data_IF_604665607941
#
_entry.id   IF_604665607941
#
_cell.length_a   1.000
_cell.length_b   1.000
_cell.length_c   1.000
_cell.angle_alpha   90.00
_cell.angle_beta   90.00
_cell.angle_gamma   90.00
#
_symmetry.space_group_name_H-M   'P 1'
#
loop_
_entity.id
_entity.type
_entity.pdbx_description
1 polymer ?
#
# COMPACT_ATOMS: atom_id res chain seq x y z
N UNK A 1 -21.41 -58.65 -2.48
CA UNK A 1 -19.79 -57.92 -1.91
C UNK A 1 -18.99 -57.68 -3.01
N UNK A 2 -18.97 -55.77 -3.15
CA UNK A 2 -18.07 -54.99 -4.06
C UNK A 2 -17.41 -53.85 -3.25
N UNK A 3 -16.58 -53.92 -2.77
CA UNK A 3 -15.52 -53.05 -1.95
C UNK A 3 -15.66 -51.50 -3.05
N UNK A 4 -16.03 -50.65 -2.88
CA UNK A 4 -15.82 -49.53 -3.43
C UNK A 4 -14.78 -48.67 -2.53
N UNK A 5 -13.07 -48.80 -3.04
CA UNK A 5 -12.15 -48.01 -2.34
C UNK A 5 -12.89 -46.22 -2.80
N UNK A 6 -12.40 -45.83 -1.57
CA UNK A 6 -12.38 -44.60 -1.70
C UNK A 6 -11.63 -43.49 -2.70
N UNK A 7 -11.92 -42.74 -3.20
CA UNK A 7 -11.19 -41.26 -3.81
C UNK A 7 -11.51 -40.18 -2.73
N UNK A 8 -10.14 -39.93 -2.24
CA UNK A 8 -9.92 -39.15 -1.38
C UNK A 8 -9.34 -37.93 -2.34
N UNK A 9 -10.28 -36.93 -2.55
CA UNK A 9 -10.03 -35.98 -3.42
C UNK A 9 -8.80 -34.85 -2.89
N UNK A 10 -7.75 -35.39 -3.56
CA UNK A 10 -6.48 -34.84 -2.78
C UNK A 10 -6.61 -33.23 -3.64
N UNK A 11 -6.66 -31.96 -3.16
CA UNK A 11 -7.03 -30.50 -3.61
C UNK A 11 -5.84 -30.56 -4.82
N UNK A 12 -6.17 -30.18 -5.88
CA UNK A 12 -5.10 -29.94 -6.82
C UNK A 12 -4.67 -28.51 -7.17
N UNK A 13 -3.76 -28.52 -6.38
CA UNK A 13 -3.21 -26.89 -6.40
C UNK A 13 -1.49 -26.81 -6.33
N UNK A 14 -1.35 -27.11 -7.66
CA UNK A 14 -0.44 -26.86 -8.48
C UNK A 14 -0.35 -25.31 -8.38
N UNK A 15 0.46 -24.62 -7.66
CA UNK A 15 0.39 -23.05 -7.77
C UNK A 15 1.45 -23.12 -9.30
N UNK A 16 1.32 -22.69 -10.00
CA UNK A 16 1.87 -22.48 -11.41
C UNK A 16 3.46 -21.64 -10.83
N UNK A 17 4.64 -22.60 -11.17
CA UNK A 17 6.01 -21.89 -11.27
C UNK A 17 6.24 -20.66 -12.33
N UNK A 18 5.44 -20.69 -12.94
CA UNK A 18 5.40 -19.23 -13.85
C UNK A 18 4.42 -18.46 -13.72
N UNK A 19 4.70 -17.14 -14.33
CA UNK A 19 3.67 -15.32 -13.71
C UNK A 19 4.14 -14.99 -15.24
N UNK A 20 2.49 -14.20 -15.86
CA UNK A 20 3.29 -13.17 -16.96
C UNK A 20 3.83 -12.02 -16.41
N UNK A 21 4.57 -11.22 -16.93
CA UNK A 21 4.70 -9.60 -16.80
C UNK A 21 3.51 -8.90 -17.39
N UNK A 22 3.30 -8.16 -16.26
CA UNK A 22 1.61 -6.69 -17.23
C UNK A 22 2.81 -6.05 -17.89
N UNK A 23 3.96 -5.98 -17.69
CA UNK A 23 4.62 -4.54 -18.68
C UNK A 23 5.16 -5.01 -19.97
N UNK A 24 6.09 -6.19 -19.92
CA UNK A 24 6.59 -6.85 -21.08
C UNK A 24 6.25 -8.26 -21.53
N UNK A 25 4.59 -8.34 -21.45
CA UNK A 25 4.32 -9.85 -21.62
C UNK A 25 4.90 -11.19 -21.35
N UNK A 26 6.15 -10.92 -20.91
CA UNK A 26 6.78 -12.36 -21.34
C UNK A 26 6.45 -12.85 -19.61
N UNK A 27 6.25 -14.40 -19.91
CA UNK A 27 6.49 -15.73 -18.99
C UNK A 27 8.03 -15.39 -17.99
N UNK A 28 7.73 -15.40 -16.91
CA UNK A 28 8.89 -15.34 -16.11
C UNK A 28 8.74 -16.41 -14.66
N UNK A 29 9.50 -17.07 -14.39
CA UNK A 29 9.94 -17.84 -13.47
C UNK A 29 9.73 -16.90 -11.88
N UNK A 30 8.63 -17.57 -11.12
CA UNK A 30 8.85 -16.93 -10.01
C UNK A 30 9.35 -17.18 -8.91
N UNK A 31 10.32 -18.09 -8.62
CA UNK A 31 11.63 -17.67 -7.93
C UNK A 31 12.55 -16.58 -7.93
N UNK A 32 12.66 -16.39 -9.54
CA UNK A 32 13.59 -15.77 -10.24
C UNK A 32 13.44 -14.55 -9.55
N UNK A 33 12.03 -13.91 -10.11
CA UNK A 33 11.42 -12.95 -9.52
C UNK A 33 11.64 -12.78 -7.81
N UNK A 34 11.38 -13.70 -6.95
CA UNK A 34 11.30 -13.46 -5.62
C UNK A 34 12.84 -13.06 -5.35
N UNK A 35 14.01 -13.96 -5.94
CA UNK A 35 15.37 -13.94 -5.57
C UNK A 35 15.67 -12.34 -6.18
N UNK A 36 14.79 -11.77 -7.30
CA UNK A 36 15.12 -10.56 -7.78
C UNK A 36 14.30 -9.36 -7.04
N UNK A 37 13.65 -9.80 -5.44
CA UNK A 37 13.14 -9.00 -4.34
C UNK A 37 11.42 -8.01 -5.28
N UNK A 38 10.94 -9.01 -6.10
CA UNK A 38 9.77 -8.89 -6.83
C UNK A 38 10.22 -8.39 -8.20
N UNK A 39 11.13 -8.09 -9.02
CA UNK A 39 11.16 -7.33 -9.81
C UNK A 39 11.35 -8.04 -11.22
N UNK A 40 10.85 -7.68 -12.45
CA UNK A 40 10.60 -8.73 -13.53
C UNK A 40 11.99 -8.68 -14.03
N UNK A 41 13.24 -9.85 -14.26
CA UNK A 41 14.02 -10.37 -14.41
C UNK A 41 14.37 -9.67 -16.28
N UNK A 42 13.45 -9.37 -17.18
CA UNK A 42 13.62 -9.23 -18.11
C UNK A 42 13.15 -7.90 -18.48
N UNK A 43 12.34 -6.70 -17.60
CA UNK A 43 12.60 -5.37 -17.96
C UNK A 43 12.35 -4.73 -16.87
N UNK A 44 12.84 -5.32 -15.21
CA UNK A 44 12.64 -4.52 -14.46
C UNK A 44 11.22 -4.08 -14.14
N UNK A 45 10.46 -4.31 -14.15
CA UNK A 45 9.08 -4.19 -13.58
C UNK A 45 8.73 -4.57 -12.06
N UNK A 46 8.63 -3.61 -11.34
CA UNK A 46 7.90 -4.01 -10.00
C UNK A 46 6.83 -4.50 -9.94
N UNK A 47 6.81 -5.89 -9.57
CA UNK A 47 5.05 -6.37 -8.98
C UNK A 47 5.30 -6.06 -7.65
N UNK A 48 3.92 -5.86 -7.63
CA UNK A 48 2.75 -5.99 -6.27
C UNK A 48 4.13 -6.69 -5.08
N UNK A 49 4.04 -6.00 -3.72
CA UNK A 49 4.43 -7.15 -2.99
C UNK A 49 3.79 -6.61 -1.87
N UNK A 50 3.49 -7.74 -0.58
CA UNK A 50 2.58 -8.12 0.59
C UNK A 50 3.68 -7.01 1.90
N UNK A 51 2.60 -6.66 2.70
CA UNK A 51 2.99 -5.97 3.39
C UNK A 51 4.39 -6.68 4.18
N UNK A 52 4.02 -7.91 4.31
CA UNK A 52 5.24 -9.09 5.07
C UNK A 52 6.91 -8.71 3.91
N UNK A 53 6.73 -8.98 2.81
CA UNK A 53 7.81 -9.00 1.55
C UNK A 53 8.02 -7.46 1.81
N UNK A 54 7.47 -6.12 1.68
CA UNK A 54 8.41 -5.30 1.91
C UNK A 54 9.40 -4.97 3.23
N UNK A 55 8.81 -5.70 4.77
CA UNK A 55 9.22 -5.28 5.85
C UNK A 55 10.50 -6.29 5.67
N UNK A 56 10.40 -7.10 5.02
CA UNK A 56 11.46 -7.80 4.92
C UNK A 56 12.55 -7.80 4.04
N UNK A 57 12.59 -6.95 3.15
CA UNK A 57 13.23 -6.51 2.25
C UNK A 57 13.96 -5.08 2.73
N UNK A 58 12.99 -4.46 3.35
CA UNK A 58 13.17 -3.29 4.03
C UNK A 58 14.00 -2.68 5.50
N UNK A 59 13.81 -3.57 6.26
CA UNK A 59 13.79 -3.57 7.61
C UNK A 59 15.13 -4.17 8.21
N UNK A 60 15.62 -4.58 8.87
CA UNK A 60 16.44 -5.70 9.67
C UNK A 60 15.87 -6.60 10.30
N UNK A 61 15.96 -8.14 10.20
CA UNK A 61 15.49 -9.24 10.85
C UNK A 61 15.29 -9.34 12.04
N UNK A 62 13.97 -9.60 12.56
CA UNK A 62 13.98 -9.58 13.74
C UNK A 62 13.88 -8.20 14.26
N UNK A 63 13.93 -7.18 13.72
CA UNK A 63 13.38 -5.97 14.40
C UNK A 63 11.92 -5.07 14.21
N UNK A 64 11.36 -6.02 13.48
CA UNK A 64 10.20 -5.28 13.24
C UNK A 64 9.18 -5.47 14.83
N UNK A 65 8.68 -4.27 15.25
CA UNK A 65 7.44 -4.45 15.87
C UNK A 65 6.13 -3.53 15.71
N UNK A 66 5.33 -4.49 15.07
CA UNK A 66 3.87 -3.88 14.61
C UNK A 66 3.25 -2.89 16.04
N UNK A 67 2.76 -1.57 15.70
CA UNK A 67 1.88 -1.17 16.45
C UNK A 67 0.25 -0.77 15.88
N UNK A 68 -0.18 -0.61 16.98
CA UNK A 68 -1.37 -0.18 16.80
C UNK A 68 -2.29 -1.38 15.92
N UNK A 69 -2.10 -2.63 15.88
CA UNK A 69 -2.58 -3.89 14.95
C UNK A 69 -4.36 -3.82 15.57
N UNK A 70 -4.51 -3.09 16.63
CA UNK A 70 -6.22 -3.75 17.45
C UNK A 70 -6.84 -2.18 16.90
N UNK A 71 -6.46 -1.08 15.96
CA UNK A 71 -7.82 -0.29 14.98
C UNK A 71 -7.61 -0.95 13.74
N UNK A 72 -9.13 -0.70 13.75
CA UNK A 72 -9.84 -0.97 12.87
C UNK A 72 -11.61 -0.27 12.18
N UNK A 73 -11.99 -0.83 11.12
CA UNK A 73 -12.61 0.53 10.53
C UNK A 73 -14.27 0.19 10.76
N UNK A 74 -15.11 1.17 11.17
CA UNK A 74 -16.42 0.90 11.23
C UNK A 74 -17.15 1.12 9.80
N UNK A 75 -18.19 1.24 9.79
CA UNK A 75 -19.54 1.85 8.86
C UNK A 75 -20.12 3.11 9.39
N UNK A 76 -19.25 4.09 9.30
CA UNK A 76 -20.14 5.25 10.02
C UNK A 76 -21.22 6.07 9.27
N UNK A 77 -21.64 5.51 7.86
CA UNK A 77 -22.30 6.08 7.17
C UNK A 77 -23.45 5.25 6.97
N UNK A 78 -22.93 3.69 7.46
CA UNK A 78 -24.09 2.74 6.39
C UNK A 78 -24.24 2.30 5.48
N UNK A 79 -23.17 2.52 4.57
CA UNK A 79 -22.73 2.60 3.22
C UNK A 79 -23.17 1.33 2.29
N UNK A 80 -24.71 1.47 1.32
CA UNK A 80 -25.49 0.55 0.50
C UNK A 80 -24.77 1.08 -0.89
N UNK A 81 -24.22 0.28 -1.59
CA UNK A 81 -24.16 -0.41 -3.17
C UNK A 81 -24.42 -1.51 -2.87
N UNK A 82 -23.95 -2.08 -4.57
CA UNK A 82 -24.03 -3.19 -4.95
C UNK A 82 -23.40 -3.99 -4.32
N UNK A 83 -22.18 -3.82 -3.24
CA UNK A 83 -21.86 -4.42 -2.72
C UNK A 83 -21.58 -3.42 -1.22
N UNK A 84 -21.95 -4.04 0.03
CA UNK A 84 -21.66 -2.82 1.19
C UNK A 84 -20.66 -2.80 1.79
N UNK A 85 -20.05 -1.73 2.45
CA UNK A 85 -18.64 -1.27 2.97
C UNK A 85 -17.99 -2.52 3.98
N UNK A 86 -19.08 -2.95 4.88
CA UNK A 86 -18.96 -4.12 5.57
C UNK A 86 -18.50 -5.15 4.59
N UNK A 87 -18.98 -5.73 3.83
CA UNK A 87 -18.76 -6.74 2.73
C UNK A 87 -17.80 -6.89 1.93
N UNK A 88 -17.44 -5.48 1.32
CA UNK A 88 -16.03 -5.36 0.59
C UNK A 88 -14.79 -5.00 2.05
N UNK A 89 -15.16 -4.60 3.22
CA UNK A 89 -13.96 -4.87 4.25
C UNK A 89 -13.89 -6.11 4.71
N UNK A 90 -15.02 -7.26 4.74
CA UNK A 90 -14.51 -8.33 5.55
C UNK A 90 -13.69 -9.32 4.36
N UNK A 91 -14.36 -8.76 2.83
CA UNK A 91 -13.65 -9.61 1.95
C UNK A 91 -12.10 -9.53 1.74
N UNK A 92 -11.52 -8.00 1.93
CA UNK A 92 -9.91 -7.49 1.99
C UNK A 92 -9.70 -8.09 3.69
N UNK A 93 -9.99 -7.54 4.47
CA UNK A 93 -9.68 -8.64 5.72
C UNK A 93 -9.73 -10.00 5.53
N UNK A 94 -10.13 -11.17 4.80
CA UNK A 94 -9.99 -12.06 4.87
C UNK A 94 -8.77 -12.61 3.87
N UNK A 95 -8.89 -11.71 3.13
CA UNK A 95 -7.93 -12.09 1.47
C UNK A 95 -6.34 -11.83 2.08
N UNK A 96 -6.08 -10.36 2.82
CA UNK A 96 -4.71 -9.87 3.34
C UNK A 96 -4.52 -10.45 4.50
N UNK A 97 -5.31 -10.87 5.76
CA UNK A 97 -5.27 -10.87 6.99
C UNK A 97 -4.93 -10.01 7.95
N UNK A 98 -5.25 -8.62 7.23
CA UNK A 98 -4.95 -7.34 7.86
C UNK A 98 -6.42 -6.51 8.23
N UNK A 99 -6.34 -5.83 8.99
CA UNK A 99 -7.48 -5.24 9.75
C UNK A 99 -7.78 -3.86 9.10
N UNK A 100 -6.76 -3.12 8.36
CA UNK A 100 -7.18 -2.00 7.02
C UNK A 100 -5.77 -2.26 6.36
N UNK A 101 -5.51 -1.54 5.24
CA UNK A 101 -4.77 -1.00 4.55
C UNK A 101 -3.58 -0.52 5.01
N UNK A 102 -3.23 0.29 6.33
CA UNK A 102 -2.42 0.61 7.14
C UNK A 102 -1.76 -0.28 8.32
N UNK A 103 -0.34 -0.57 7.50
CA UNK A 103 0.38 -1.04 8.69
C UNK A 103 1.38 -0.50 8.95
N UNK A 104 1.42 -0.47 10.66
CA UNK A 104 2.50 0.72 10.93
C UNK A 104 3.26 0.24 12.01
N UNK A 105 4.67 0.33 12.46
CA UNK A 105 5.51 -0.03 13.24
C UNK A 105 6.57 0.56 13.31
N UNK A 106 7.79 -0.30 14.51
CA UNK A 106 8.90 -0.27 14.42
C UNK A 106 9.87 -0.82 14.04
N UNK A 107 11.28 -0.37 13.41
CA UNK A 107 11.75 -1.30 13.03
C UNK A 107 13.51 -0.61 12.92
N UNK A 108 14.55 -1.53 12.70
CA UNK A 108 15.81 -1.33 12.15
C UNK A 108 16.15 -1.05 10.92
N UNK A 109 16.99 -0.02 10.15
CA UNK A 109 17.62 -0.12 8.79
C UNK A 109 18.63 -0.38 9.16
N UNK A 110 19.83 -1.65 9.00
CA UNK A 110 21.05 -1.13 9.39
C UNK A 110 21.55 -0.77 10.55
N UNK A 111 20.99 -1.12 11.51
CA UNK A 111 20.85 -1.03 12.87
C UNK A 111 20.40 0.84 13.74
N UNK A 112 19.83 1.69 12.56
CA UNK A 112 19.40 2.61 12.83
C UNK A 112 17.66 2.42 13.09
N UNK A 113 17.26 2.50 14.30
CA UNK A 113 15.90 2.89 14.21
C UNK A 113 15.12 3.59 13.64
N UNK A 114 13.85 3.41 13.91
CA UNK A 114 12.84 3.95 12.90
C UNK A 114 11.29 3.77 12.89
N UNK A 115 10.59 4.66 13.01
CA UNK A 115 9.21 4.30 12.53
C UNK A 115 8.57 4.19 11.01
N UNK A 116 8.31 2.58 10.71
CA UNK A 116 7.90 2.30 9.42
C UNK A 116 6.33 2.31 9.32
N UNK A 117 5.62 2.51 8.06
CA UNK A 117 4.35 2.48 7.86
C UNK A 117 4.37 2.08 6.24
N UNK A 118 3.73 1.33 5.62
CA UNK A 118 3.36 0.97 4.87
C UNK A 118 1.53 0.96 4.76
N UNK A 119 1.12 1.50 3.44
CA UNK A 119 -0.24 1.58 2.69
C UNK A 119 -0.28 0.48 1.57
N UNK A 120 -1.09 -0.97 2.11
CA UNK A 120 -1.19 -1.79 1.06
C UNK A 120 -2.21 -1.68 0.02
N UNK A 121 -2.19 -1.89 -1.37
CA UNK A 121 -3.08 -1.80 -2.34
C UNK A 121 -3.49 -3.07 -2.43
N UNK A 122 -3.45 -3.97 -1.78
CA UNK A 122 -4.68 -5.11 -1.67
C UNK A 122 -5.25 -5.54 -0.85
N UNK A 123 -5.39 -4.32 0.27
CA UNK A 123 -6.58 -3.99 0.58
C UNK A 123 -7.94 -2.70 0.35
N UNK A 124 -8.77 -2.93 -0.17
CA UNK A 124 -9.45 -1.77 -0.93
C UNK A 124 -8.71 -0.82 -2.12
N UNK A 125 -7.81 -1.04 -2.64
CA UNK A 125 -6.73 -0.23 -3.42
C UNK A 125 -5.89 0.82 -2.81
N UNK A 126 -5.85 0.21 -1.36
CA UNK A 126 -4.95 1.46 -0.14
C UNK A 126 -6.05 2.72 -0.28
N UNK A 127 -7.20 2.48 -0.39
CA UNK A 127 -7.68 3.75 -0.02
C UNK A 127 -7.94 4.30 1.38
N UNK A 128 -7.65 5.60 0.94
CA UNK A 128 -7.72 6.41 2.48
C UNK A 128 -8.80 6.70 3.23
N UNK A 129 -9.57 5.75 4.12
CA UNK A 129 -10.39 5.88 5.33
C UNK A 129 -10.25 6.45 6.65
N UNK A 130 -10.85 6.37 7.29
CA UNK A 130 -10.68 7.04 8.78
C UNK A 130 -9.22 6.28 9.33
N UNK A 131 -9.17 4.72 9.38
CA UNK A 131 -8.01 4.08 10.25
C UNK A 131 -6.78 4.06 8.94
N UNK A 132 -6.68 4.47 7.97
CA UNK A 132 -5.63 4.32 7.29
C UNK A 132 -4.84 5.88 7.90
N UNK A 133 -5.82 7.12 7.74
CA UNK A 133 -5.76 8.09 8.56
C UNK A 133 -4.87 8.88 9.72
N UNK A 134 -6.34 7.69 10.69
CA UNK A 134 -5.32 7.46 12.41
C UNK A 134 -4.03 6.68 12.19
N UNK A 135 -3.69 5.76 11.92
CA UNK A 135 -2.62 4.98 12.02
C UNK A 135 -0.98 5.79 11.33
N UNK A 136 -1.23 6.61 9.99
CA UNK A 136 -0.69 7.46 9.18
C UNK A 136 -0.01 8.37 10.52
N UNK A 137 -1.19 9.28 10.78
CA UNK A 137 -1.15 10.47 11.82
C UNK A 137 -0.36 9.76 13.13
N UNK A 138 -0.84 8.52 13.91
CA UNK A 138 -0.27 8.21 14.68
C UNK A 138 1.23 7.51 14.73
N UNK A 139 2.07 6.98 13.47
CA UNK A 139 3.15 6.80 12.93
C UNK A 139 3.72 8.60 13.25
N UNK A 140 3.21 9.31 12.37
CA UNK A 140 4.23 10.69 12.54
C UNK A 140 3.93 10.66 13.92
N UNK A 141 3.12 11.01 14.76
CA UNK A 141 3.20 11.31 16.42
C UNK A 141 4.14 10.54 17.41
N UNK A 142 4.25 9.48 16.90
CA UNK A 142 5.18 8.66 17.25
C UNK A 142 6.79 8.55 17.18
N UNK A 143 6.96 9.01 15.98
CA UNK A 143 8.20 8.81 15.57
C UNK A 143 8.95 10.92 16.01
N UNK A 144 7.58 11.78 16.13
CA UNK A 144 7.88 12.76 16.73
C UNK A 144 8.39 13.22 18.09
N UNK A 145 7.85 12.23 18.83
CA UNK A 145 7.67 11.89 20.17
C UNK A 145 8.78 10.74 21.05
N UNK A 146 9.79 10.06 19.67
CA UNK A 146 10.57 9.28 20.58
C UNK A 146 11.70 9.95 18.87
N UNK A 147 11.64 10.94 18.63
CA UNK A 147 12.50 11.48 17.83
C UNK A 147 13.24 10.57 16.53
N UNK A 148 12.75 9.85 16.14
CA UNK A 148 12.95 8.80 15.15
C UNK A 148 12.33 9.10 13.79
N UNK A 149 13.18 8.72 12.52
CA UNK A 149 12.64 9.09 11.68
C UNK A 149 11.66 8.22 11.30
N UNK A 150 10.80 8.91 10.17
CA UNK A 150 9.51 8.27 9.41
C UNK A 150 9.88 7.95 8.04
N UNK A 151 9.05 6.46 7.74
CA UNK A 151 9.23 6.13 6.81
C UNK A 151 7.72 5.80 6.07
N UNK A 152 7.52 6.27 5.39
CA UNK A 152 6.04 5.48 4.63
C UNK A 152 6.34 5.19 3.41
N UNK A 153 5.96 3.95 3.45
CA UNK A 153 5.61 3.68 1.64
C UNK A 153 4.18 3.41 1.40
N UNK A 154 3.90 4.03 0.33
CA UNK A 154 2.82 3.94 -0.06
C UNK A 154 2.76 2.97 -1.33
N UNK A 155 1.58 2.69 -1.13
CA UNK A 155 0.46 1.49 -2.28
C UNK A 155 -1.03 1.99 -2.37
N UNK A 156 -1.11 3.16 -2.24
CA UNK A 156 -2.13 4.34 -1.84
C UNK A 156 -2.99 4.29 -3.58
N UNK A 157 -3.32 3.35 -4.37
CA UNK A 157 -3.55 3.36 -5.92
C UNK A 157 -5.59 3.65 -5.68
N UNK A 158 -5.72 3.74 -4.49
CA UNK A 158 -7.55 4.00 -4.84
C UNK A 158 -7.54 5.18 -4.34
N UNK A 159 -7.09 6.36 -4.05
CA UNK A 159 -7.37 7.07 -3.57
C UNK A 159 -7.84 7.72 -2.54
N UNK A 160 -9.11 8.74 -1.93
CA UNK A 160 -9.81 8.61 -0.85
C UNK A 160 -11.09 7.34 -0.84
N UNK A 161 -11.35 6.79 0.72
CA UNK A 161 -12.27 5.40 0.67
C UNK A 161 -13.60 6.17 0.56
N UNK A 162 -14.06 6.23 -0.70
CA UNK A 162 -15.50 6.38 -1.24
C UNK A 162 -16.43 5.97 0.44
N UNK A 163 -16.88 4.57 0.62
CA UNK A 163 -17.25 4.22 1.58
C UNK A 163 -17.50 5.05 3.01
N UNK A 164 -16.66 5.81 3.52
CA UNK A 164 -16.55 6.63 4.47
C UNK A 164 -16.70 8.18 4.16
N UNK A 165 -16.70 8.68 2.69
CA UNK A 165 -17.11 10.30 2.30
C UNK A 165 -16.39 10.66 2.63
N UNK A 166 -17.07 11.69 3.79
CA UNK A 166 -16.09 13.05 3.75
C UNK A 166 -15.08 13.38 4.94
N UNK A 167 -15.49 12.02 5.83
CA UNK A 167 -14.25 11.30 7.03
C UNK A 167 -12.55 11.29 6.40
N UNK A 168 -12.96 10.52 4.69
CA UNK A 168 -11.77 9.84 4.20
C UNK A 168 -11.24 11.41 3.81
N UNK A 169 -11.67 12.23 3.11
CA UNK A 169 -11.47 13.77 2.73
C UNK A 169 -10.61 14.27 4.02
N UNK A 170 -11.15 14.33 5.27
CA UNK A 170 -10.62 14.88 6.44
C UNK A 170 -9.10 14.31 7.02
N UNK A 171 -9.12 12.92 6.19
CA UNK A 171 -7.76 12.54 6.42
C UNK A 171 -6.80 13.08 6.03
N UNK A 172 -6.83 13.13 4.44
CA UNK A 172 -5.73 14.39 4.20
C UNK A 172 -5.18 15.72 5.07
N UNK A 173 -6.28 16.56 5.50
CA UNK A 173 -5.76 17.40 6.09
C UNK A 173 -5.12 16.78 8.01
N UNK A 174 -5.52 15.63 8.62
CA UNK A 174 -5.34 15.20 9.48
C UNK A 174 -3.64 14.60 9.85
N UNK A 175 -3.09 14.09 8.53
CA UNK A 175 -2.51 13.05 8.19
C UNK A 175 -1.23 14.18 8.09
N UNK A 176 -1.72 15.35 6.92
CA UNK A 176 -0.61 16.26 7.00
C UNK A 176 0.01 17.33 7.64
N UNK A 177 -1.20 17.70 8.88
CA UNK A 177 -1.45 18.30 10.23
C UNK A 177 -0.14 17.56 11.11
N UNK A 178 -0.22 16.39 11.43
CA UNK A 178 0.63 15.52 12.11
C UNK A 178 2.17 15.33 11.58
N UNK A 179 2.66 15.09 10.16
CA UNK A 179 3.82 15.76 9.40
C UNK A 179 4.42 16.54 9.59
N UNK A 180 3.58 17.75 9.23
CA UNK A 180 4.44 19.11 9.58
C UNK A 180 4.68 19.32 11.47
N UNK A 181 3.46 19.11 11.88
CA UNK A 181 4.26 18.74 13.35
C UNK A 181 5.59 17.85 13.27
N UNK A 182 5.67 17.05 13.23
CA UNK A 182 7.17 15.90 12.73
C UNK A 182 8.29 16.74 12.80
N UNK A 183 7.79 17.72 11.08
CA UNK A 183 9.29 18.43 10.35
C UNK A 183 9.59 19.60 11.50
N UNK A 184 8.57 20.14 12.08
CA UNK A 184 8.74 21.45 12.81
C UNK A 184 9.45 21.34 14.16
N UNK A 185 9.68 20.09 14.57
CA UNK A 185 10.28 19.54 15.80
C UNK A 185 11.54 18.79 15.27
N UNK A 186 12.30 18.89 13.90
CA UNK A 186 13.02 18.90 13.31
C UNK A 186 13.24 16.98 13.14
N UNK A 187 12.38 16.30 13.06
CA UNK A 187 12.18 15.12 12.58
C UNK A 187 12.18 14.85 11.09
N UNK A 188 12.77 13.62 10.84
CA UNK A 188 12.84 13.35 9.06
C UNK A 188 11.88 12.53 8.96
N UNK A 189 11.03 12.56 7.53
CA UNK A 189 10.15 11.92 7.31
C UNK A 189 10.62 11.73 5.63
N UNK A 190 10.91 10.59 5.30
CA UNK A 190 10.98 10.30 4.16
C UNK A 190 9.79 8.78 3.11
N UNK A 191 9.28 9.60 1.96
CA UNK A 191 8.08 8.62 1.96
C UNK A 191 8.30 7.47 0.77
N UNK A 192 8.06 6.75 0.27
CA UNK A 192 8.55 5.51 -0.93
C UNK A 192 6.97 5.46 -1.68
N UNK A 193 7.18 5.94 -2.70
CA UNK A 193 6.02 5.88 -3.58
C UNK A 193 5.69 4.59 -4.69
N UNK A 194 5.10 3.88 -4.39
CA UNK A 194 5.06 2.72 -5.15
C UNK A 194 3.71 2.73 -6.27
N UNK A 195 3.67 1.68 -7.56
CA UNK A 195 2.94 1.80 -8.56
C UNK A 195 1.71 1.17 -7.82
N UNK A 196 0.30 1.74 -7.85
CA UNK A 196 0.47 3.21 -7.66
C UNK A 196 0.14 4.08 -6.39
N UNK A 197 0.31 5.40 -6.72
CA UNK A 197 0.25 6.54 -5.45
C UNK A 197 -0.79 7.27 -5.90
N UNK A 198 -1.90 7.23 -5.92
CA UNK A 198 -2.86 8.85 -6.55
C UNK A 198 -3.53 9.28 -5.41
N UNK A 199 -4.23 9.84 -5.99
CA UNK A 199 -5.60 11.11 -5.43
C UNK A 199 -5.14 11.74 -4.12
N UNK A 200 -6.27 11.80 -3.07
CA UNK A 200 -6.11 12.08 -2.06
C UNK A 200 -4.37 11.85 -1.42
N UNK A 201 -4.13 10.74 -1.15
CA UNK A 201 -2.96 10.35 -0.67
C UNK A 201 -1.63 10.70 -1.51
N UNK A 202 -1.83 11.07 -2.65
CA UNK A 202 -0.64 12.15 -3.41
C UNK A 202 -0.62 13.45 -3.23
N UNK A 203 -1.79 13.90 -3.27
CA UNK A 203 -2.49 15.36 -2.63
C UNK A 203 -2.30 15.51 -0.87
N UNK A 204 -1.46 14.80 -0.19
CA UNK A 204 -1.20 14.64 0.99
C UNK A 204 0.01 14.14 1.30
N UNK A 205 -0.13 12.94 2.46
CA UNK A 205 1.12 12.81 3.34
C UNK A 205 2.40 11.73 2.44
N UNK A 206 1.70 11.35 0.80
CA UNK A 206 2.48 10.90 0.35
C UNK A 206 3.98 11.79 -0.41
N UNK A 207 3.46 13.37 -1.05
CA UNK A 207 4.01 14.15 -1.29
C UNK A 207 4.62 15.56 -0.43
N UNK A 208 4.59 15.14 0.80
CA UNK A 208 4.86 16.11 2.13
C UNK A 208 5.93 14.90 2.52
N UNK A 209 6.85 14.72 1.99
CA UNK A 209 8.69 13.66 2.49
C UNK A 209 9.44 14.99 2.01
N UNK A 210 10.34 15.23 3.17
CA UNK A 210 11.56 15.84 3.28
C UNK A 210 12.22 14.90 2.10
N UNK A 211 12.42 13.67 1.97
CA UNK A 211 12.74 12.94 0.88
C UNK A 211 11.78 12.02 0.31
N UNK A 212 11.25 12.07 -0.99
CA UNK A 212 10.27 11.55 -2.05
C UNK A 212 11.32 10.56 -2.61
N UNK A 213 11.08 9.19 -2.78
CA UNK A 213 11.81 8.00 -3.48
C UNK A 213 10.44 7.98 -3.96
N UNK A 214 11.01 7.44 -5.75
CA UNK A 214 10.11 6.38 -6.28
C UNK A 214 10.74 5.23 -7.05
N UNK A 215 9.31 4.30 -6.75
CA UNK A 215 9.98 3.20 -7.54
C UNK A 215 9.69 3.10 -9.41
N UNK A 216 10.63 2.63 -9.96
CA UNK A 216 10.54 3.03 -11.46
C UNK A 216 9.06 2.63 -12.11
N UNK A 217 8.74 3.33 -13.26
CA UNK A 217 7.90 2.92 -13.74
C UNK A 217 6.44 3.05 -13.05
N UNK A 218 6.59 3.96 -11.87
CA UNK A 218 5.27 4.27 -10.68
C UNK A 218 4.33 5.12 -11.10
N UNK A 219 3.21 4.58 -11.20
CA UNK A 219 1.84 5.50 -11.50
C UNK A 219 1.56 6.66 -10.65
N UNK A 220 2.11 7.76 -10.87
CA UNK A 220 2.02 8.47 -9.20
C UNK A 220 0.86 9.93 -9.79
N UNK A 221 0.46 10.41 -8.97
CA UNK A 221 -0.61 11.66 -9.78
C UNK A 221 -1.90 11.68 -8.91
N UNK A 222 -2.58 13.08 -8.95
CA UNK A 222 -3.75 13.52 -8.56
C UNK A 222 -5.07 12.78 -9.15
N UNK A 223 -5.08 13.25 -10.72
CA UNK A 223 -6.31 12.28 -10.79
C UNK A 223 -5.58 11.25 -12.18
N UNK A 224 -6.55 10.32 -12.07
CA UNK A 224 -6.02 8.84 -12.84
C UNK A 224 -6.13 9.52 -14.39
N UNK A 225 -5.01 8.73 -15.29
CA UNK A 225 -4.77 9.34 -16.36
C UNK A 225 -5.93 9.11 -17.31
N UNK A 226 -6.64 8.41 -17.34
CA UNK A 226 -8.15 7.88 -17.74
C UNK A 226 -9.00 9.22 -17.86
N UNK A 227 -9.16 9.57 -16.44
CA UNK A 227 -10.21 10.35 -16.08
C UNK A 227 -9.42 12.48 -16.77
N UNK A 228 -8.38 12.21 -16.78
CA UNK A 228 -7.61 13.64 -17.70
C UNK A 228 -7.87 13.57 -18.96
N UNK A 229 -7.65 11.90 -19.70
CA UNK A 229 -7.53 12.14 -20.89
C UNK A 229 -8.68 12.41 -21.32
N UNK A 230 -10.03 12.08 -20.76
CA UNK A 230 -11.50 12.24 -21.21
C UNK A 230 -12.05 13.88 -20.71
N UNK A 231 -11.17 14.31 -20.03
CA UNK A 231 -11.90 15.83 -19.88
C UNK A 231 -10.66 16.36 -21.00
N UNK A 232 -9.98 16.69 -21.11
CA UNK A 232 -8.72 17.46 -22.11
C UNK A 232 -9.10 16.97 -23.43
N UNK A 233 -9.97 15.82 -23.43
CA UNK A 233 -9.93 15.23 -25.17
C UNK A 233 -8.81 15.06 -26.13
N UNK A 234 -7.90 14.63 -25.05
CA UNK A 234 -6.57 14.40 -26.49
C UNK A 234 -5.89 13.23 -25.66
N UNK A 235 -5.22 12.24 -26.39
CA UNK A 235 -4.02 11.62 -25.93
C UNK A 235 -3.36 12.29 -24.94
N UNK A 236 -3.01 11.43 -23.99
CA UNK A 236 -1.84 11.43 -23.32
C UNK A 236 -0.04 11.12 -23.50
N UNK A 237 1.24 12.05 -23.49
CA UNK A 237 2.12 11.55 -23.30
C UNK A 237 2.85 10.38 -23.14
N UNK A 238 3.38 9.41 -24.19
CA UNK A 238 3.55 8.66 -23.50
C UNK A 238 4.59 8.45 -22.12
N UNK A 239 4.56 7.74 -21.14
CA UNK A 239 5.06 8.10 -19.93
C UNK A 239 4.25 8.78 -18.87
N UNK A 240 3.13 9.37 -19.62
CA UNK A 240 2.43 10.72 -18.36
C UNK A 240 2.14 10.10 -17.11
N UNK A 241 2.75 10.91 -16.21
CA UNK A 241 2.42 10.22 -14.74
C UNK A 241 3.31 8.86 -14.56
N UNK A 242 4.00 8.78 -15.06
CA UNK A 242 5.20 8.05 -14.34
C UNK A 242 6.13 8.50 -13.46
N UNK A 243 6.95 7.26 -12.72
CA UNK A 243 8.33 8.42 -11.64
C UNK A 243 9.41 9.38 -12.70
N UNK A 244 9.40 8.81 -13.85
CA UNK A 244 10.69 9.49 -14.75
C UNK A 244 9.66 11.04 -15.65
#
# INVERSE_FOLDING_TARGET
MKLSLSQRNAKDDTESLWQRCDACGSIVYKKVVEEKKKSCPECGFHFRISVDERIAYTLDEGTWVELYDNIESCDPLNFKAKKSYSEKYEAAKKKTGRRDAAVVGTGQIKGLSCVFAMVDANFIMGSMGSVVGEKLTLAAEHAREHKLPLIIVSGSGGGARMEEGLLSLFQMAKTSAAIKRLQDSGGVYITVLTNATMGGSMASWASLGDVIIAEPQALLGFAGPRVIAQTVRQELPAGFQTSE
#
